data_IF_105288409557
#
_entry.id   IF_105288409557
#
_cell.length_a   1.000
_cell.length_b   1.000
_cell.length_c   1.000
_cell.angle_alpha   90.00
_cell.angle_beta   90.00
_cell.angle_gamma   90.00
#
_symmetry.space_group_name_H-M   'P 1'
#
loop_
_entity.id
_entity.type
_entity.pdbx_description
1 polymer ?
#
# COMPACT_ATOMS: atom_id res chain seq x y z
N UNK A 1 8.57 -35.85 24.40
CA UNK A 1 8.86 -35.35 22.91
C UNK A 1 8.50 -33.39 23.07
N UNK A 2 7.97 -32.98 24.31
CA UNK A 2 7.20 -31.97 23.82
C UNK A 2 7.84 -30.27 24.53
N UNK A 3 8.93 -30.55 25.03
CA UNK A 3 9.31 -29.57 25.60
C UNK A 3 10.62 -28.44 25.05
N UNK A 4 11.10 -28.96 23.78
CA UNK A 4 12.05 -28.38 23.43
C UNK A 4 11.91 -26.85 21.97
N UNK A 5 10.11 -27.13 21.53
CA UNK A 5 9.93 -26.21 20.92
C UNK A 5 9.44 -24.67 21.47
N UNK A 6 8.76 -24.81 22.66
CA UNK A 6 8.43 -23.05 23.44
C UNK A 6 9.92 -22.34 23.74
N UNK A 7 11.23 -23.13 24.05
CA UNK A 7 12.55 -22.21 24.13
C UNK A 7 12.73 -21.42 23.17
N UNK A 8 12.82 -22.29 22.05
CA UNK A 8 13.19 -21.32 20.54
C UNK A 8 11.97 -20.07 20.32
N UNK A 9 10.99 -19.79 20.59
CA UNK A 9 10.10 -18.90 20.18
C UNK A 9 10.25 -17.52 21.13
N UNK A 10 10.38 -18.27 22.63
CA UNK A 10 10.80 -16.89 23.55
C UNK A 10 12.65 -16.59 23.22
N UNK A 11 13.24 -16.90 23.02
CA UNK A 11 14.49 -16.82 23.14
C UNK A 11 14.55 -15.89 21.74
N UNK A 12 14.12 -15.83 20.28
CA UNK A 12 14.17 -14.72 19.17
C UNK A 12 13.02 -13.51 19.51
N UNK A 13 12.16 -13.72 20.33
CA UNK A 13 11.12 -12.95 20.32
C UNK A 13 11.99 -11.99 21.53
N UNK A 14 13.17 -12.15 22.81
CA UNK A 14 13.57 -11.66 23.81
C UNK A 14 15.21 -10.59 22.95
N UNK A 15 15.33 -11.37 21.58
CA UNK A 15 16.89 -11.00 20.97
C UNK A 15 16.03 -9.70 20.16
N UNK A 16 14.62 -10.01 19.44
CA UNK A 16 14.67 -8.67 18.81
C UNK A 16 13.88 -7.49 19.69
N UNK A 17 13.40 -7.36 20.99
CA UNK A 17 13.29 -6.59 21.76
C UNK A 17 14.47 -5.95 22.48
N UNK A 18 15.83 -7.36 22.63
CA UNK A 18 16.87 -7.23 22.98
C UNK A 18 17.51 -5.94 22.20
N UNK A 19 17.38 -6.21 20.91
CA UNK A 19 17.79 -5.52 19.87
C UNK A 19 17.58 -4.00 19.36
N UNK A 20 16.06 -4.06 19.47
CA UNK A 20 15.42 -2.94 19.54
C UNK A 20 15.57 -1.90 20.49
N UNK A 21 15.79 -2.75 21.93
CA UNK A 21 16.21 -1.38 22.96
C UNK A 21 17.77 -0.90 23.33
N UNK A 22 18.59 -2.13 22.30
CA UNK A 22 19.76 -1.28 22.51
C UNK A 22 19.74 -0.53 20.83
N UNK A 23 19.37 -0.18 19.94
CA UNK A 23 19.54 0.33 18.70
C UNK A 23 19.14 1.73 19.18
N UNK A 24 17.54 2.02 20.11
CA UNK A 24 16.85 2.87 21.18
C UNK A 24 18.12 3.92 21.98
N UNK A 25 19.05 3.17 22.57
CA UNK A 25 19.46 3.56 23.24
C UNK A 25 21.09 4.36 22.17
N UNK A 26 21.63 4.14 21.38
CA UNK A 26 22.30 4.36 20.41
C UNK A 26 21.91 5.37 19.41
N UNK A 27 20.92 5.94 19.42
CA UNK A 27 20.39 7.05 18.42
C UNK A 27 20.47 8.48 18.97
N UNK A 28 20.69 8.69 20.32
CA UNK A 28 20.56 9.65 20.93
C UNK A 28 21.62 10.61 20.36
N UNK A 29 22.47 10.52 19.46
CA UNK A 29 23.93 11.46 19.72
C UNK A 29 24.19 11.94 17.78
N UNK A 30 23.15 11.63 17.02
CA UNK A 30 23.41 12.10 15.57
C UNK A 30 21.94 12.52 14.94
N UNK A 31 21.66 13.81 15.19
CA UNK A 31 20.51 13.83 14.22
C UNK A 31 20.46 15.64 14.33
N UNK A 32 21.37 15.99 12.61
CA UNK A 32 21.23 17.23 12.27
C UNK A 32 19.81 16.96 10.69
N UNK A 33 19.03 17.71 10.65
CA UNK A 33 18.17 17.93 9.31
C UNK A 33 19.59 18.16 8.21
N UNK A 34 19.55 17.09 7.56
CA UNK A 34 20.10 17.07 5.98
C UNK A 34 19.64 17.10 4.63
N UNK A 35 19.59 17.83 4.27
CA UNK A 35 19.39 18.50 2.55
C UNK A 35 20.65 17.77 2.55
N UNK A 36 20.71 16.93 2.03
CA UNK A 36 21.99 15.90 0.74
C UNK A 36 22.25 16.64 0.03
N UNK A 37 23.14 17.31 -0.48
CA UNK A 37 23.71 18.24 -1.38
C UNK A 37 23.96 16.77 -2.44
N UNK A 38 24.07 17.34 -3.77
CA UNK A 38 24.51 16.03 -4.97
C UNK A 38 25.84 15.37 -4.46
N UNK A 39 27.10 16.39 -3.71
CA UNK A 39 28.22 16.33 -3.68
C UNK A 39 28.66 15.43 -2.30
N UNK A 40 27.46 15.00 -1.42
CA UNK A 40 28.01 14.67 -0.38
C UNK A 40 28.00 13.41 -0.06
N UNK A 41 29.88 13.32 -0.24
CA UNK A 41 30.06 11.45 -0.14
C UNK A 41 30.24 11.09 1.19
N UNK A 42 29.77 11.55 2.22
CA UNK A 42 29.74 10.86 3.29
C UNK A 42 28.26 9.62 3.50
N UNK A 43 28.72 8.62 3.98
CA UNK A 43 27.65 7.69 3.87
C UNK A 43 26.53 8.04 4.51
N UNK A 44 26.55 8.49 5.94
CA UNK A 44 24.98 9.05 6.69
C UNK A 44 24.13 10.12 5.78
N UNK A 45 25.10 10.52 4.75
CA UNK A 45 24.40 11.69 4.31
C UNK A 45 24.05 11.55 2.85
N UNK A 46 24.47 10.15 2.17
CA UNK A 46 24.07 9.86 0.90
C UNK A 46 22.56 9.59 0.63
N UNK A 47 22.03 9.73 -0.19
CA UNK A 47 20.46 9.44 -1.16
C UNK A 47 20.37 8.06 -0.98
N UNK A 48 21.15 7.09 -1.66
CA UNK A 48 21.24 5.95 -1.91
C UNK A 48 22.24 4.66 -1.51
N UNK A 49 22.17 3.87 -0.86
CA UNK A 49 23.02 3.15 -0.23
C UNK A 49 24.57 2.75 -1.22
N UNK A 50 24.40 2.68 -2.71
CA UNK A 50 25.30 2.57 -3.00
C UNK A 50 25.59 3.92 -3.98
N UNK A 51 25.11 5.43 -3.36
CA UNK A 51 25.35 6.66 -3.78
C UNK A 51 24.79 6.94 -4.96
N UNK A 52 25.86 7.43 -5.97
CA UNK A 52 25.47 8.21 -7.23
C UNK A 52 26.67 7.36 -8.31
N UNK A 53 26.78 6.32 -8.13
CA UNK A 53 27.60 5.48 -9.17
C UNK A 53 28.78 6.28 -9.81
N UNK A 54 29.30 7.29 -9.02
CA UNK A 54 30.59 8.44 -9.53
C UNK A 54 30.06 9.27 -10.44
N UNK A 55 28.62 9.72 -10.01
CA UNK A 55 28.29 10.55 -11.07
C UNK A 55 27.07 10.38 -12.00
N UNK A 56 27.29 8.84 -12.81
CA UNK A 56 27.13 8.37 -13.49
C UNK A 56 24.71 7.86 -13.27
N UNK A 57 24.63 8.46 -11.95
CA UNK A 57 23.05 8.44 -11.61
C UNK A 57 22.80 9.07 -12.20
N UNK A 58 23.28 10.39 -12.15
CA UNK A 58 23.27 11.88 -11.85
C UNK A 58 22.48 11.82 -13.11
N UNK A 59 23.77 11.63 -14.20
CA UNK A 59 23.83 12.26 -15.31
C UNK A 59 22.62 11.13 -16.16
N UNK A 60 22.44 9.79 -16.01
CA UNK A 60 21.02 9.26 -16.19
C UNK A 60 19.84 9.53 -16.45
N UNK A 61 19.64 10.22 -14.85
CA UNK A 61 18.22 11.21 -14.75
C UNK A 61 18.43 12.55 -15.17
N UNK A 62 19.39 13.28 -15.41
CA UNK A 62 19.48 14.78 -16.35
C UNK A 62 19.03 13.55 -17.85
N UNK A 63 19.48 12.84 -18.19
CA UNK A 63 19.23 12.36 -19.44
C UNK A 63 17.86 11.82 -19.62
N UNK A 64 17.34 11.37 -18.65
CA UNK A 64 15.81 10.89 -18.80
C UNK A 64 15.28 9.52 -18.11
N UNK A 65 16.82 9.08 -17.84
CA UNK A 65 16.38 7.58 -17.29
C UNK A 65 16.91 7.55 -15.62
N UNK A 66 15.96 7.55 -14.89
CA UNK A 66 15.67 7.15 -13.45
C UNK A 66 15.72 5.43 -12.76
N UNK A 67 16.39 4.94 -11.57
CA UNK A 67 16.62 4.16 -11.54
C UNK A 67 15.47 4.51 -9.62
N UNK A 68 15.20 3.13 -8.92
CA UNK A 68 14.43 3.27 -7.89
C UNK A 68 14.90 1.67 -7.58
N UNK A 69 15.91 1.61 -6.89
CA UNK A 69 16.01 -0.22 -6.45
C UNK A 69 15.98 -0.20 -4.82
N UNK A 70 14.93 -1.04 -4.24
CA UNK A 70 14.80 -1.47 -2.58
C UNK A 70 14.88 -2.44 -2.08
N UNK A 71 15.02 -2.62 -0.74
CA UNK A 71 14.48 -3.58 -0.32
C UNK A 71 13.70 -3.06 0.74
N UNK A 72 12.71 -3.86 1.47
CA UNK A 72 11.94 -3.82 2.32
C UNK A 72 11.26 -5.18 2.96
N UNK A 73 11.54 -4.98 4.18
CA UNK A 73 10.79 -6.09 4.85
C UNK A 73 10.27 -5.30 6.48
N UNK A 74 8.94 -6.41 6.68
CA UNK A 74 8.25 -6.58 7.84
C UNK A 74 8.34 -7.76 8.75
N UNK A 75 8.81 -7.39 9.92
CA UNK A 75 9.34 -8.47 11.02
C UNK A 75 8.53 -8.08 12.16
N UNK A 76 7.76 -9.10 11.79
CA UNK A 76 6.41 -9.15 12.93
C UNK A 76 6.17 -10.70 13.42
N UNK A 77 5.55 -10.09 14.63
CA UNK A 77 4.83 -11.95 15.57
C UNK A 77 3.42 -11.17 16.55
N UNK A 78 2.77 -11.95 16.78
CA UNK A 78 1.32 -12.08 17.31
C UNK A 78 1.88 -12.90 18.77
N UNK A 79 2.53 -12.33 19.84
CA UNK A 79 2.39 -12.66 21.12
C UNK A 79 1.37 -13.27 21.55
N UNK A 80 -0.07 -12.76 21.09
CA UNK A 80 -1.35 -12.98 21.50
C UNK A 80 -2.30 -13.02 20.65
N UNK A 81 -3.84 -13.94 20.54
CA UNK A 81 -4.26 -13.91 19.50
C UNK A 81 -3.98 -15.22 17.92
N UNK A 82 -5.02 -15.68 17.52
CA UNK A 82 -4.90 -16.88 17.03
C UNK A 82 -3.52 -17.89 17.28
N UNK A 83 -3.28 -17.98 16.50
CA UNK A 83 -1.61 -19.23 16.88
C UNK A 83 -0.56 -18.25 17.08
N UNK A 84 0.05 -17.96 18.57
CA UNK A 84 1.25 -17.70 18.11
C UNK A 84 2.53 -17.70 17.28
N UNK A 85 2.79 -16.86 16.49
CA UNK A 85 4.19 -17.01 15.41
C UNK A 85 4.71 -16.09 15.67
N UNK A 86 5.76 -15.70 15.00
CA UNK A 86 6.71 -14.54 14.29
C UNK A 86 7.62 -14.91 12.75
N UNK A 87 7.61 -14.09 12.02
CA UNK A 87 7.97 -14.52 10.92
C UNK A 87 8.56 -12.75 10.21
N UNK A 88 9.07 -13.22 8.92
CA UNK A 88 9.41 -11.56 8.17
C UNK A 88 8.67 -11.82 6.76
N UNK A 89 8.22 -11.04 6.21
CA UNK A 89 8.43 -10.73 4.71
C UNK A 89 8.65 -9.57 4.05
N UNK A 90 9.91 -10.11 3.14
CA UNK A 90 10.47 -9.41 2.53
C UNK A 90 10.10 -8.99 1.07
N UNK A 91 10.29 -8.30 0.42
CA UNK A 91 10.67 -7.63 -1.18
C UNK A 91 11.74 -6.84 -1.61
N UNK A 92 12.34 -7.22 -2.59
CA UNK A 92 13.21 -6.67 -3.43
C UNK A 92 12.22 -5.78 -5.02
N UNK A 93 12.29 -4.86 -4.57
CA UNK A 93 11.85 -4.17 -6.15
C UNK A 93 13.16 -3.19 -6.71
N UNK A 94 12.98 -3.63 -8.06
CA UNK A 94 13.39 -2.68 -9.19
C UNK A 94 12.56 -2.08 -10.08
N UNK A 95 12.63 -0.69 -10.15
CA UNK A 95 12.05 -0.03 -10.87
C UNK A 95 13.12 0.96 -12.13
N UNK A 96 12.64 1.27 -13.20
CA UNK A 96 12.89 2.23 -14.31
C UNK A 96 12.05 2.57 -14.90
N UNK A 97 12.28 4.07 -14.97
CA UNK A 97 11.60 5.20 -15.25
C UNK A 97 12.44 5.93 -16.58
N UNK A 98 11.48 6.31 -17.47
CA UNK A 98 12.36 6.85 -18.83
C UNK A 98 11.54 7.80 -19.49
N UNK A 99 12.03 9.30 -19.14
CA UNK A 99 11.16 10.29 -19.86
C UNK A 99 11.56 10.58 -21.59
N UNK A 100 11.36 10.22 -22.90
CA UNK A 100 11.30 10.27 -23.87
C UNK A 100 12.00 11.45 -24.06
N UNK A 101 10.69 12.49 -23.67
CA UNK A 101 11.16 14.36 -23.72
C UNK A 101 12.52 13.90 -23.58
N UNK A 102 13.19 13.62 -22.54
CA UNK A 102 14.55 14.19 -22.05
C UNK A 102 15.50 12.97 -22.97
N UNK A 103 15.43 11.90 -23.36
CA UNK A 103 16.34 11.00 -23.84
C UNK A 103 16.17 11.29 -25.69
N UNK A 104 14.83 11.59 -26.12
CA UNK A 104 14.49 11.50 -27.28
C UNK A 104 13.93 12.74 -28.08
N UNK A 105 13.57 13.79 -27.53
CA UNK A 105 12.77 14.86 -28.01
C UNK A 105 11.20 14.56 -27.90
N UNK A 106 10.23 13.25 -27.49
CA UNK A 106 9.64 12.87 -27.52
C UNK A 106 8.54 13.41 -26.01
N UNK A 107 8.33 14.79 -26.63
CA UNK A 107 7.70 15.67 -25.06
C UNK A 107 6.35 14.40 -24.36
N UNK A 108 6.29 14.44 -23.61
CA UNK A 108 5.02 14.28 -22.42
C UNK A 108 5.06 12.31 -22.61
N UNK A 109 6.28 11.99 -23.35
CA UNK A 109 6.21 10.58 -23.61
C UNK A 109 7.08 9.67 -22.47
N UNK A 110 6.83 8.74 -21.81
CA UNK A 110 7.08 8.03 -20.59
C UNK A 110 7.04 6.61 -21.04
N UNK A 111 8.11 5.92 -19.81
CA UNK A 111 8.22 4.71 -19.79
C UNK A 111 8.19 3.93 -18.37
N UNK A 112 7.54 3.24 -17.61
CA UNK A 112 8.07 2.51 -16.41
C UNK A 112 8.42 0.95 -16.52
N UNK A 113 9.16 0.43 -15.56
CA UNK A 113 8.80 -0.86 -15.82
C UNK A 113 9.86 -0.99 -14.11
N UNK A 114 8.91 -2.38 -13.88
CA UNK A 114 9.13 -2.84 -12.30
C UNK A 114 9.27 -4.32 -12.52
N UNK A 115 10.48 -4.90 -11.92
CA UNK A 115 10.15 -6.03 -11.52
C UNK A 115 10.10 -6.10 -10.02
N UNK A 116 10.17 -7.36 -9.35
CA UNK A 116 10.41 -7.55 -8.23
C UNK A 116 10.52 -8.57 -7.82
N UNK A 117 11.08 -9.30 -6.20
CA UNK A 117 10.97 -10.57 -5.63
C UNK A 117 10.39 -10.34 -4.11
N UNK A 118 9.54 -11.18 -3.77
CA UNK A 118 8.86 -11.02 -2.68
C UNK A 118 8.73 -12.51 -2.19
N UNK A 119 8.54 -13.10 -0.73
CA UNK A 119 8.30 -13.76 0.05
C UNK A 119 8.34 -13.58 1.68
N UNK A 120 8.22 -14.96 2.45
CA UNK A 120 8.14 -15.17 3.62
C UNK A 120 6.72 -15.48 4.32
N UNK A 121 6.49 -15.00 5.61
CA UNK A 121 5.54 -15.48 6.39
C UNK A 121 4.32 -14.70 6.51
N UNK A 122 3.62 -15.01 5.73
CA UNK A 122 1.43 -14.50 5.89
C UNK A 122 1.13 -14.22 7.35
N UNK A 123 1.62 -13.66 8.27
CA UNK A 123 1.27 -13.77 9.70
C UNK A 123 -0.09 -13.53 9.99
N UNK A 124 -0.68 -12.88 8.76
CA UNK A 124 -2.26 -13.11 9.36
C UNK A 124 -3.58 -13.56 9.08
N UNK A 125 -2.81 -14.03 7.65
CA UNK A 125 -3.53 -15.14 7.05
C UNK A 125 -3.41 -16.66 7.91
N UNK A 126 -2.05 -17.16 8.35
CA UNK A 126 -1.98 -18.43 8.91
C UNK A 126 -1.58 -18.51 9.79
N UNK A 127 -1.83 -17.48 10.37
CA UNK A 127 -1.38 -17.39 12.33
C UNK A 127 -2.47 -16.72 13.34
N UNK A 128 -2.51 -15.30 12.73
CA UNK A 128 -3.54 -14.63 13.60
C UNK A 128 -4.68 -14.91 13.33
N UNK A 129 -5.43 -15.42 12.12
CA UNK A 129 -6.75 -15.15 12.00
C UNK A 129 -7.91 -13.80 11.40
N UNK A 130 -6.64 -13.19 11.48
CA UNK A 130 -7.24 -11.07 11.14
C UNK A 130 -7.89 -10.89 9.75
N UNK A 131 -9.10 -10.23 9.45
CA UNK A 131 -9.44 -9.72 8.29
C UNK A 131 -8.03 -8.85 7.73
N UNK A 132 -7.97 -7.59 8.61
CA UNK A 132 -6.68 -6.56 8.64
C UNK A 132 -5.74 -7.18 8.53
N UNK A 133 -4.94 -7.72 7.22
CA UNK A 133 -3.96 -8.60 7.39
C UNK A 133 -2.64 -6.97 7.78
N UNK A 134 -1.93 -7.65 8.99
CA UNK A 134 -0.85 -6.83 9.98
C UNK A 134 0.25 -6.19 8.56
N UNK A 135 0.87 -6.58 7.39
CA UNK A 135 1.51 -6.11 6.56
C UNK A 135 0.86 -5.95 5.17
N UNK A 136 1.05 -4.41 4.76
CA UNK A 136 0.47 -4.41 3.24
C UNK A 136 1.49 -5.12 2.32
N UNK A 137 2.54 -5.98 2.66
CA UNK A 137 3.77 -6.47 1.64
C UNK A 137 3.23 -7.74 1.26
N UNK A 138 2.15 -8.29 1.61
CA UNK A 138 2.07 -9.64 2.17
C UNK A 138 1.16 -9.87 0.86
N UNK A 139 1.45 -11.05 0.07
CA UNK A 139 0.64 -11.45 -1.35
C UNK A 139 1.30 -12.69 -1.81
N UNK A 140 1.27 -13.32 -2.95
CA UNK A 140 2.05 -14.55 -3.14
C UNK A 140 3.23 -14.55 -3.28
N UNK A 141 4.23 -15.46 -2.90
CA UNK A 141 5.64 -15.66 -3.41
C UNK A 141 5.67 -15.60 -4.59
N UNK A 142 6.57 -14.98 -5.42
CA UNK A 142 7.33 -14.38 -6.69
C UNK A 142 8.07 -14.18 -6.54
N UNK A 143 8.81 -14.09 -7.90
CA UNK A 143 9.67 -13.30 -9.01
C UNK A 143 9.41 -12.79 -10.28
N UNK A 144 8.86 -11.88 -10.59
CA UNK A 144 8.33 -11.57 -11.52
C UNK A 144 8.56 -10.27 -11.90
N UNK A 145 8.40 -9.59 -13.44
CA UNK A 145 8.13 -8.33 -14.11
C UNK A 145 6.78 -7.79 -13.87
N UNK A 146 6.58 -7.04 -12.62
CA UNK A 146 5.33 -6.44 -12.31
C UNK A 146 4.55 -5.23 -13.16
N UNK A 147 5.06 -4.36 -13.44
CA UNK A 147 4.09 -3.29 -13.93
C UNK A 147 5.10 -2.68 -15.19
N UNK A 148 4.66 -2.99 -16.37
CA UNK A 148 4.91 -2.26 -17.54
C UNK A 148 4.47 -1.62 -18.62
N UNK A 149 4.49 -0.26 -18.68
CA UNK A 149 4.07 0.73 -19.26
C UNK A 149 4.13 1.92 -20.00
N UNK A 150 3.77 2.46 -20.98
CA UNK A 150 3.85 3.32 -21.73
C UNK A 150 2.64 4.66 -21.26
N UNK A 151 2.78 5.85 -21.17
CA UNK A 151 2.23 6.93 -20.96
C UNK A 151 2.29 7.77 -21.35
N UNK A 152 1.62 8.86 -22.38
CA UNK A 152 1.76 10.07 -23.26
C UNK A 152 0.98 11.14 -22.63
N UNK A 153 1.40 12.30 -22.06
CA UNK A 153 1.09 13.77 -21.74
C UNK A 153 0.43 14.19 -22.97
N UNK A 154 -0.88 14.92 -22.89
CA UNK A 154 -1.14 15.92 -24.41
C UNK A 154 -1.48 17.02 -23.36
N UNK A 155 -1.63 18.26 -23.80
CA UNK A 155 -2.20 19.34 -23.78
C UNK A 155 -1.72 19.84 -22.29
N UNK A 156 -0.62 19.72 -22.37
CA UNK A 156 0.07 20.18 -21.13
C UNK A 156 -0.32 19.93 -19.79
N UNK A 157 -0.41 18.43 -19.78
CA UNK A 157 -1.12 17.35 -19.01
C UNK A 157 -2.38 17.57 -18.52
N UNK A 158 -3.52 17.70 -19.56
CA UNK A 158 -5.15 17.55 -19.27
C UNK A 158 -5.19 16.68 -19.82
N UNK A 159 -4.60 15.94 -20.65
CA UNK A 159 -5.24 14.81 -20.93
C UNK A 159 -4.02 13.89 -20.79
N UNK A 160 -3.74 12.45 -20.13
CA UNK A 160 -2.84 11.12 -19.87
C UNK A 160 -3.37 10.22 -20.20
N UNK A 161 -2.61 10.11 -20.95
CA UNK A 161 -2.90 7.93 -21.62
C UNK A 161 -1.98 7.46 -21.37
N UNK A 162 -2.47 6.17 -21.14
CA UNK A 162 -1.46 5.18 -20.19
C UNK A 162 -1.79 3.72 -20.79
N UNK A 163 -1.37 3.14 -21.22
CA UNK A 163 -1.32 1.61 -21.73
C UNK A 163 -0.10 0.80 -21.22
N UNK A 164 -0.49 -0.32 -20.91
CA UNK A 164 -0.11 -1.78 -20.75
C UNK A 164 0.01 -2.40 -19.38
N UNK A 165 1.18 -3.05 -18.67
CA UNK A 165 0.35 -3.73 -17.35
C UNK A 165 0.75 -3.00 -16.45
N UNK A 166 -0.24 -2.72 -15.44
CA UNK A 166 0.32 -2.30 -14.01
C UNK A 166 -1.43 -2.80 -13.02
N UNK A 167 -1.07 -2.48 -11.98
CA UNK A 167 -1.75 -3.00 -10.89
C UNK A 167 -2.59 -1.74 -10.97
N UNK A 168 -4.27 -1.70 -10.42
CA UNK A 168 -5.35 -0.90 -10.24
C UNK A 168 -5.17 0.16 -9.49
N UNK A 169 -4.49 -0.59 -7.87
CA UNK A 169 -3.92 0.07 -7.11
C UNK A 169 -3.07 0.96 -7.19
N UNK A 170 -2.40 1.21 -8.26
CA UNK A 170 -0.92 2.25 -8.65
C UNK A 170 -1.59 3.10 -8.86
N UNK A 171 -2.80 3.28 -9.54
CA UNK A 171 -3.56 4.56 -9.58
C UNK A 171 -5.13 5.12 -9.18
N UNK A 172 -5.23 4.31 -8.68
CA UNK A 172 -6.97 4.15 -8.00
C UNK A 172 -6.48 3.62 -6.32
N UNK A 173 -7.66 4.44 -6.06
CA UNK A 173 -7.78 4.25 -4.20
C UNK A 173 -7.00 4.46 -3.80
N UNK A 174 -5.92 4.95 -3.90
CA UNK A 174 -4.29 5.34 -3.10
C UNK A 174 -4.49 6.87 -2.18
N UNK A 175 -4.10 5.58 -1.67
CA UNK A 175 -4.33 6.67 0.52
C UNK A 175 -2.90 7.59 0.07
N UNK A 176 -3.08 8.60 -0.02
CA UNK A 176 -1.92 9.87 -0.04
C UNK A 176 -0.62 9.63 1.27
N UNK A 177 -1.28 9.25 2.74
CA UNK A 177 -0.59 9.04 3.62
C UNK A 177 -0.59 7.71 3.70
N UNK A 178 -1.43 6.70 3.52
CA UNK A 178 -1.25 5.25 4.00
C UNK A 178 0.42 4.84 3.96
N UNK A 179 1.67 5.44 2.87
CA UNK A 179 3.01 4.40 3.30
C UNK A 179 3.32 5.13 4.83
N UNK A 180 2.81 5.26 5.46
CA UNK A 180 2.99 5.91 7.15
C UNK A 180 2.60 5.01 7.89
N UNK A 181 2.07 3.61 7.12
CA UNK A 181 1.38 2.65 7.83
C UNK A 181 1.76 1.12 7.55
N UNK A 182 1.75 0.01 8.56
CA UNK A 182 2.17 -1.18 7.72
C UNK A 182 1.36 -2.23 7.54
N UNK A 183 -0.16 -1.90 8.31
CA UNK A 183 -1.35 -2.67 7.84
C UNK A 183 -1.89 -2.76 6.73
N UNK A 184 -2.36 -3.74 5.80
CA UNK A 184 -3.16 -3.56 4.67
C UNK A 184 -4.15 -2.80 4.28
N UNK A 185 -5.33 -2.71 5.10
CA UNK A 185 -5.81 -1.76 4.59
C UNK A 185 -5.51 0.12 4.94
N UNK A 186 -4.42 -0.07 5.43
CA UNK A 186 -3.86 1.91 5.70
C UNK A 186 -2.81 1.71 4.86
N UNK A 187 -2.05 0.65 4.70
CA UNK A 187 -0.82 0.94 3.96
C UNK A 187 -1.40 1.08 2.03
N UNK A 188 -0.69 2.15 1.72
CA UNK A 188 -1.16 2.55 0.00
C UNK A 188 -2.31 2.61 -0.16
N UNK A 189 -3.50 1.70 -0.23
CA UNK A 189 -4.77 1.77 -0.43
C UNK A 189 -5.46 0.83 0.26
N UNK A 190 -6.49 0.83 -0.32
CA UNK A 190 -7.73 0.45 0.72
C UNK A 190 -8.11 -1.12 0.56
N UNK A 191 -7.74 -1.33 1.74
CA UNK A 191 -7.71 -3.25 1.30
C UNK A 191 -9.10 -4.40 0.53
N UNK A 192 -9.91 -3.55 0.56
CA UNK A 192 -11.94 -4.03 0.62
C UNK A 192 -11.39 -3.91 -1.33
N UNK A 193 -10.71 -2.83 -1.10
CA UNK A 193 -11.06 -2.58 -2.89
C UNK A 193 -10.45 -4.09 -3.95
N UNK A 194 -9.51 -5.01 -3.33
CA UNK A 194 -8.80 -6.38 -3.53
C UNK A 194 -10.23 -7.49 -4.08
N UNK A 195 -11.72 -7.31 -2.98
CA UNK A 195 -12.66 -8.02 -3.20
C UNK A 195 -12.79 -7.67 -4.76
N UNK A 196 -13.00 -6.49 -5.60
CA UNK A 196 -13.05 -6.50 -7.03
C UNK A 196 -12.15 -6.28 -7.91
N UNK A 197 -11.21 -5.70 -7.39
CA UNK A 197 -9.89 -5.59 -8.31
C UNK A 197 -9.33 -7.04 -8.17
N UNK A 198 -8.92 -7.56 -9.87
CA UNK A 198 -8.21 -8.77 -10.27
C UNK A 198 -6.52 -8.42 -10.78
N UNK A 199 -6.13 -7.35 -10.75
CA UNK A 199 -5.01 -6.67 -10.69
C UNK A 199 -4.66 -6.19 -9.99
N UNK A 200 -4.18 -6.12 -8.69
CA UNK A 200 -3.22 -5.58 -7.61
C UNK A 200 -1.94 -5.94 -7.44
N UNK A 201 -1.18 -5.06 -6.67
CA UNK A 201 0.84 -5.01 -6.63
C UNK A 201 0.85 -6.50 -6.04
N UNK A 202 1.63 -7.68 -6.38
CA UNK A 202 2.25 -7.14 -7.46
C UNK A 202 1.59 -8.42 -8.39
N UNK A 203 0.27 -8.46 -8.72
CA UNK A 203 -0.01 -9.37 -9.86
C UNK A 203 -0.64 -8.29 -10.83
N UNK A 204 0.35 -7.17 -11.48
CA UNK A 204 -0.53 -6.55 -12.42
C UNK A 204 -0.88 -6.85 -13.56
N UNK A 205 -2.13 -6.62 -13.97
CA UNK A 205 -2.77 -7.11 -15.35
C UNK A 205 -2.71 -5.95 -16.42
N UNK A 206 -2.56 -6.32 -17.57
CA UNK A 206 -3.31 -5.76 -19.06
C UNK A 206 -3.96 -4.42 -18.86
N UNK A 207 -3.79 -3.31 -19.27
CA UNK A 207 -4.66 -2.17 -18.65
C UNK A 207 -4.64 -0.89 -19.78
N UNK A 208 -5.64 -0.25 -20.12
CA UNK A 208 -5.45 0.90 -20.41
C UNK A 208 -6.20 1.85 -19.51
N UNK A 209 -5.20 3.23 -19.39
CA UNK A 209 -5.82 4.13 -18.09
C UNK A 209 -5.81 5.12 -19.56
N UNK A 210 -7.29 6.19 -18.67
CA UNK A 210 -7.24 8.25 -19.31
C UNK A 210 -7.47 8.62 -18.10
N UNK A 211 -7.02 9.95 -17.65
CA UNK A 211 -7.10 10.75 -16.79
C UNK A 211 -7.18 12.21 -18.06
N UNK A 212 -8.17 13.00 -17.33
CA UNK A 212 -8.59 14.31 -18.04
C UNK A 212 -8.47 14.99 -16.58
N UNK A 213 -7.64 16.18 -16.51
CA UNK A 213 -7.61 17.51 -15.59
C UNK A 213 -7.76 18.31 -16.44
N UNK A 214 -8.94 18.76 -16.31
CA UNK A 214 -9.62 20.58 -17.03
C UNK A 214 -8.62 21.58 -16.50
N UNK A 215 -8.33 21.25 -14.97
CA UNK A 215 -7.85 21.76 -14.28
C UNK A 215 -7.01 21.49 -13.18
N UNK A 216 -6.06 22.00 -12.68
CA UNK A 216 -5.15 21.51 -11.46
C UNK A 216 -5.93 20.80 -9.98
N UNK A 217 -6.98 21.26 -9.88
CA UNK A 217 -7.71 20.78 -8.83
C UNK A 217 -8.40 19.65 -9.35
N UNK A 218 -8.89 19.27 -10.62
CA UNK A 218 -10.07 18.83 -10.52
C UNK A 218 -9.39 17.49 -11.90
N UNK A 219 -9.72 16.27 -11.45
CA UNK A 219 -9.33 14.97 -12.70
C UNK A 219 -10.72 13.96 -12.13
N UNK A 220 -10.68 13.54 -13.82
CA UNK A 220 -11.55 12.59 -14.14
C UNK A 220 -10.55 11.00 -14.43
N UNK A 221 -10.60 10.03 -13.50
CA UNK A 221 -9.67 9.39 -14.21
C UNK A 221 -10.59 7.92 -14.71
N UNK A 222 -10.71 6.76 -15.80
CA UNK A 222 -11.18 5.57 -16.23
C UNK A 222 -10.19 4.61 -16.55
N UNK A 223 -10.14 3.69 -16.21
CA UNK A 223 -9.52 2.15 -16.87
C UNK A 223 -10.26 1.45 -16.68
N UNK A 224 -10.02 0.53 -18.45
CA UNK A 224 -10.48 -0.72 -18.55
C UNK A 224 -9.04 -1.87 -18.53
N UNK A 225 -9.47 -2.42 -17.45
CA UNK A 225 -8.37 -3.64 -16.91
C UNK A 225 -8.58 -5.27 -17.45
N UNK A 226 -8.06 -6.09 -17.64
CA UNK A 226 -7.91 -7.44 -17.48
C UNK A 226 -8.76 -7.95 -16.44
N UNK A 227 -9.71 -8.72 -16.42
CA UNK A 227 -10.54 -9.20 -15.08
C UNK A 227 -9.99 -10.63 -15.33
N UNK A 228 -8.66 -10.78 -14.98
CA UNK A 228 -7.78 -12.06 -15.11
C UNK A 228 -7.87 -12.21 -13.53
N UNK A 229 -8.75 -13.13 -12.86
CA UNK A 229 -8.22 -13.66 -10.96
C UNK A 229 -7.19 -14.27 -10.72
N UNK A 230 -6.60 -14.90 -11.67
CA UNK A 230 -5.38 -15.78 -11.39
C UNK A 230 -4.07 -15.62 -11.85
N UNK A 231 -3.39 -13.85 -12.15
CA UNK A 231 -2.58 -13.49 -12.60
C UNK A 231 -1.32 -14.72 -12.36
N UNK A 232 -1.22 -14.86 -10.92
CA UNK A 232 -0.16 -15.98 -11.14
C UNK A 232 -0.32 -17.34 -11.74
N UNK A 233 -1.08 -17.73 -11.96
CA UNK A 233 -1.44 -18.97 -12.73
C UNK A 233 -1.23 -18.60 -14.44
N UNK A 234 -2.15 -17.85 -14.81
CA UNK A 234 -1.82 -17.31 -16.17
C UNK A 234 -0.41 -16.42 -16.94
N UNK A 235 0.02 -15.73 -15.89
CA UNK A 235 1.47 -15.04 -16.23
C UNK A 235 1.96 -15.17 -14.57
N UNK A 236 2.78 -15.87 -14.30
CA UNK A 236 3.54 -16.16 -13.00
C UNK A 236 4.29 -14.91 -13.32
N UNK A 237 5.53 -15.20 -14.52
CA UNK A 237 6.87 -14.04 -14.80
C UNK A 237 6.20 -12.99 -14.66
N UNK A 238 5.05 -12.66 -15.16
CA UNK A 238 4.28 -11.01 -15.62
C UNK A 238 5.08 -10.54 -17.13
N UNK A 239 5.99 -11.58 -17.70
CA UNK A 239 6.54 -11.26 -18.97
C UNK A 239 4.90 -11.32 -20.08
N UNK A 240 3.79 -12.56 -20.32
CA UNK A 240 3.03 -12.30 -21.17
C UNK A 240 2.11 -11.44 -20.98
N UNK A 241 1.21 -10.75 -21.67
CA UNK A 241 0.66 -9.46 -22.09
C UNK A 241 -0.83 -10.49 -22.27
N UNK A 242 -0.93 -11.33 -21.16
CA UNK A 242 -2.26 -11.84 -20.78
C UNK A 242 -3.70 -11.39 -20.76
N UNK A 243 -4.59 -11.37 -22.00
CA UNK A 243 -5.42 -10.49 -21.14
C UNK A 243 -7.06 -11.84 -21.06
N UNK A 244 -7.21 -11.86 -20.17
CA UNK A 244 -8.28 -13.13 -19.68
C UNK A 244 -9.46 -12.09 -19.11
N UNK A 245 -10.66 -13.16 -19.34
CA UNK A 245 -11.70 -13.07 -18.57
C UNK A 245 -12.45 -11.30 -19.29
N UNK A 246 -13.97 -10.90 -18.65
CA UNK A 246 -14.80 -9.86 -18.75
C UNK A 246 -13.48 -8.75 -18.02
N UNK A 247 -13.31 -7.59 -19.18
CA UNK A 247 -12.61 -6.53 -18.26
C UNK A 247 -13.23 -6.10 -17.14
N UNK A 248 -12.49 -5.40 -15.93
CA UNK A 248 -13.45 -4.56 -15.02
C UNK A 248 -12.40 -3.37 -15.48
N UNK A 249 -14.02 -2.23 -15.07
CA UNK A 249 -13.96 -0.95 -15.30
C UNK A 249 -13.87 0.42 -14.09
N UNK A 250 -12.64 0.99 -13.54
CA UNK A 250 -12.37 1.90 -12.84
C UNK A 250 -12.53 3.09 -13.21
N UNK A 251 -13.46 4.06 -12.16
CA UNK A 251 -13.35 5.53 -12.10
C UNK A 251 -12.93 6.08 -11.18
N UNK A 252 -12.45 7.09 -11.11
CA UNK A 252 -12.47 8.11 -10.18
C UNK A 252 -12.24 9.49 -10.49
N UNK A 253 -13.13 9.90 -9.72
CA UNK A 253 -12.76 11.40 -9.64
C UNK A 253 -11.97 11.91 -8.50
N UNK A 254 -11.60 12.98 -8.86
CA UNK A 254 -10.53 13.65 -7.78
C UNK A 254 -10.67 15.03 -7.54
N UNK A 255 -10.55 15.74 -6.31
CA UNK A 255 -10.64 16.83 -5.90
C UNK A 255 -9.31 17.40 -5.16
N UNK A 256 -8.25 18.19 -5.13
CA UNK A 256 -7.01 18.44 -4.79
C UNK A 256 -6.76 19.95 -4.71
N UNK A 257 -6.31 20.82 -3.52
CA UNK A 257 -6.16 21.55 -3.27
C UNK A 257 -4.73 22.24 -2.48
N UNK A 258 -3.89 22.43 -3.40
CA UNK A 258 -2.64 22.92 -2.76
C UNK A 258 -1.63 21.69 -2.72
N UNK A 259 -2.06 20.59 -3.46
CA UNK A 259 -0.87 19.35 -3.23
C UNK A 259 0.25 19.92 -4.63
N UNK A 260 1.35 19.63 -4.66
CA UNK A 260 2.34 19.48 -5.99
C UNK A 260 1.06 18.19 -6.76
N UNK A 261 1.62 18.81 -7.75
CA UNK A 261 1.32 18.13 -9.21
C UNK A 261 0.86 16.66 -8.73
N UNK A 262 -0.15 16.17 -9.54
CA UNK A 262 -0.31 14.48 -9.48
C UNK A 262 0.52 13.92 -10.25
N UNK A 263 1.53 14.65 -11.09
CA UNK A 263 2.60 13.93 -11.82
C UNK A 263 3.94 13.67 -10.97
N UNK A 264 4.26 12.40 -10.68
CA UNK A 264 5.23 11.60 -10.38
C UNK A 264 4.67 11.33 -9.00
N UNK A 265 3.38 11.37 -8.54
CA UNK A 265 3.49 10.33 -7.16
C UNK A 265 3.55 9.19 -7.21
N UNK A 266 4.45 8.46 -8.16
CA UNK A 266 5.37 7.27 -8.10
C UNK A 266 7.06 7.91 -8.03
N UNK A 267 7.06 8.92 -8.69
CA UNK A 267 8.87 9.65 -8.58
C UNK A 267 8.75 10.26 -7.12
N UNK A 268 7.90 11.39 -6.92
CA UNK A 268 7.70 11.39 -5.55
C UNK A 268 7.98 10.22 -4.33
N UNK A 269 8.02 8.88 -4.55
CA UNK A 269 8.20 8.15 -3.91
C UNK A 269 9.80 7.84 -3.63
N UNK A 270 10.87 8.47 -4.19
CA UNK A 270 12.06 8.89 -3.58
C UNK A 270 11.81 8.88 -2.13
N UNK A 271 12.49 8.33 -1.04
CA UNK A 271 12.75 8.43 0.59
C UNK A 271 13.93 9.87 0.62
N UNK A 272 13.52 10.95 1.03
CA UNK A 272 14.51 12.38 1.14
C UNK A 272 14.30 12.86 -0.32
N UNK A 273 13.10 12.46 -1.45
CA UNK A 273 12.82 13.64 -2.08
C UNK A 273 12.32 14.49 -1.70
N UNK A 274 12.85 15.73 -1.28
CA UNK A 274 12.65 17.38 -1.27
C UNK A 274 11.29 17.55 -2.73
N UNK A 275 10.04 17.34 -2.02
CA UNK A 275 8.89 18.03 -3.11
C UNK A 275 9.05 19.19 -2.74
N UNK A 276 9.65 19.55 -4.15
CA UNK A 276 10.16 20.84 -4.93
C UNK A 276 9.09 21.20 -5.55
N UNK A 277 7.91 21.69 -4.80
CA UNK A 277 6.08 22.24 -4.93
C UNK A 277 6.75 23.44 -4.14
N UNK A 278 6.46 24.69 -5.21
CA UNK A 278 6.50 26.08 -4.62
C UNK A 278 5.65 25.92 -3.01
N UNK A 279 5.49 26.55 -1.90
CA UNK A 279 4.73 26.56 -0.74
C UNK A 279 3.50 26.72 -1.17
N UNK A 280 2.14 26.14 -0.65
CA UNK A 280 1.09 26.28 -0.48
C UNK A 280 1.08 27.97 0.17
N UNK A 281 -0.21 28.71 -0.79
CA UNK A 281 -0.37 30.15 -0.06
C UNK A 281 -1.00 29.93 1.42
N UNK A 282 -0.78 31.05 2.00
CA UNK A 282 -0.98 31.13 3.36
C UNK A 282 -2.17 30.63 4.53
N UNK A 283 -2.87 30.37 3.41
CA UNK A 283 -3.82 30.33 4.27
C UNK A 283 -4.88 28.61 4.53
N UNK A 284 -4.23 27.57 3.55
CA UNK A 284 -4.74 26.75 2.52
C UNK A 284 -4.07 25.57 3.23
N UNK A 285 -4.26 24.56 3.82
CA UNK A 285 -3.36 23.58 3.84
C UNK A 285 -3.58 22.20 2.49
N UNK A 286 -2.68 21.48 2.59
CA UNK A 286 -3.15 20.63 1.11
C UNK A 286 -4.11 19.43 1.99
N UNK A 287 -4.86 19.30 0.79
CA UNK A 287 -5.91 18.09 0.55
C UNK A 287 -6.41 17.57 -0.29
N UNK A 288 -6.62 16.43 -0.32
CA UNK A 288 -7.11 15.18 -1.74
C UNK A 288 -8.34 14.78 -1.21
N UNK A 289 -9.53 14.95 -1.73
CA UNK A 289 -10.50 13.91 -2.05
C UNK A 289 -10.91 12.87 -2.87
N UNK A 290 -11.40 11.91 -2.82
CA UNK A 290 -11.42 11.43 -3.96
C UNK A 290 -13.16 10.36 -3.79
N UNK A 291 -13.87 10.25 -4.85
CA UNK A 291 -14.76 9.29 -5.13
C UNK A 291 -14.39 8.59 -6.21
N UNK A 292 -14.52 6.99 -5.86
CA UNK A 292 -14.42 5.81 -7.22
C UNK A 292 -15.26 5.18 -6.85
N UNK A 293 -15.65 4.44 -8.11
CA UNK A 293 -16.55 2.99 -8.63
C UNK A 293 -15.29 2.28 -9.72
N UNK A 294 -15.46 1.01 -8.81
CA UNK A 294 -14.95 0.00 -9.85
C UNK A 294 -16.49 -1.05 -9.86
N UNK A 295 -16.35 -1.55 -11.35
CA UNK A 295 -17.29 -2.55 -12.06
C UNK A 295 -16.57 -3.34 -12.74
N UNK A 296 -16.71 -4.71 -11.75
CA UNK A 296 -16.44 -6.10 -12.69
C UNK A 296 -17.51 -6.86 -13.35
N UNK A 297 -17.66 -6.77 -14.30
CA UNK A 297 -18.96 -7.51 -14.83
C UNK A 297 -19.01 -9.18 -14.84
N UNK A 298 -17.90 -9.76 -14.05
CA UNK A 298 -17.68 -11.54 -13.81
C UNK A 298 -18.86 -12.07 -13.23
N UNK A 299 -18.63 -13.12 -12.81
CA UNK A 299 -19.71 -13.89 -12.00
C UNK A 299 -19.08 -14.13 -10.60
N UNK A 300 -20.28 -13.89 -10.19
CA UNK A 300 -19.86 -13.86 -7.93
C UNK A 300 -21.06 -15.07 -7.67
N UNK A 301 -20.38 -16.01 -7.00
CA UNK A 301 -21.28 -16.88 -6.02
C UNK A 301 -21.79 -15.68 -5.17
N UNK A 302 -22.78 -16.48 -4.85
CA UNK A 302 -23.73 -15.53 -3.66
C UNK A 302 -22.79 -16.17 -2.52
N UNK A 303 -23.23 -14.76 -1.62
CA UNK A 303 -22.37 -15.11 0.19
C UNK A 303 -23.28 -16.34 0.37
N UNK A 304 -23.66 -17.19 0.26
CA UNK A 304 -24.07 -18.58 0.94
C UNK A 304 -23.27 -19.64 0.42
N UNK A 305 -23.85 -21.18 0.20
CA UNK A 305 -23.44 -22.14 0.71
C UNK A 305 -22.53 -22.32 -0.89
N UNK A 306 -22.24 -21.58 -1.51
CA UNK A 306 -20.91 -21.55 -2.60
C UNK A 306 -19.89 -20.06 -1.99
N UNK A 307 -20.08 -19.92 -1.20
CA UNK A 307 -19.09 -18.52 -0.36
C UNK A 307 -18.59 -19.37 0.21
N UNK A 308 -17.84 -20.70 0.42
CA UNK A 308 -17.01 -20.93 1.27
C UNK A 308 -15.53 -20.61 0.82
N UNK A 309 -14.98 -19.32 0.61
CA UNK A 309 -14.22 -18.87 -0.05
C UNK A 309 -14.00 -17.99 1.39
N UNK A 310 -12.63 -18.08 1.94
CA UNK A 310 -12.12 -17.23 2.20
C UNK A 310 -10.74 -17.09 2.21
N UNK A 311 -10.48 -16.45 0.89
CA UNK A 311 -9.24 -16.51 0.30
C UNK A 311 -9.23 -15.23 -0.08
N UNK A 312 -9.07 -14.39 -0.54
CA UNK A 312 -8.44 -12.99 -1.42
C UNK A 312 -7.87 -13.75 -2.35
N UNK A 313 -7.96 -15.16 -2.51
CA UNK A 313 -7.37 -15.49 -4.20
C UNK A 313 -7.86 -16.80 -4.71
N UNK A 314 -9.24 -17.34 -4.05
CA UNK A 314 -9.72 -18.40 -4.49
C UNK A 314 -10.72 -18.07 -5.40
N UNK A 315 -10.71 -18.62 -6.42
CA UNK A 315 -12.21 -19.11 -7.39
C UNK A 315 -12.99 -20.24 -6.70
N UNK A 316 -14.24 -18.68 -6.71
CA UNK A 316 -15.42 -19.43 -6.33
C UNK A 316 -16.28 -19.86 -7.83
N UNK A 317 -15.98 -21.23 -8.60
CA UNK A 317 -16.89 -21.54 -9.23
C UNK A 317 -17.94 -21.05 -9.00
N UNK A 318 -18.97 -20.37 -9.64
CA UNK A 318 -20.58 -20.49 -9.05
C UNK A 318 -21.30 -21.54 -9.56
N UNK A 319 -21.57 -22.75 -8.86
CA UNK A 319 -22.17 -23.59 -8.68
C UNK A 319 -23.86 -23.20 -8.33
N UNK A 320 -24.42 -23.20 -8.97
CA UNK A 320 -25.75 -22.34 -8.47
C UNK A 320 -26.42 -21.25 -9.13
N UNK A 321 -26.91 -20.51 -7.97
CA UNK A 321 -27.12 -18.90 -8.16
C UNK A 321 -26.18 -18.13 -8.62
N UNK A 322 -26.08 -17.14 -9.00
CA UNK A 322 -24.94 -16.54 -9.67
C UNK A 322 -25.48 -15.05 -9.88
N UNK A 323 -24.48 -14.57 -9.17
CA UNK A 323 -24.83 -12.65 -9.39
C UNK A 323 -24.04 -12.22 -10.76
N UNK A 324 -24.41 -11.57 -11.27
CA UNK A 324 -23.71 -11.53 -12.54
C UNK A 324 -23.11 -9.77 -12.64
N UNK A 325 -21.96 -9.66 -11.98
CA UNK A 325 -21.12 -8.44 -11.79
C UNK A 325 -21.10 -8.42 -10.16
N UNK A 326 -20.18 -7.31 -9.75
CA UNK A 326 -19.78 -6.26 -8.80
C UNK A 326 -18.91 -5.31 -8.07
N UNK A 327 -19.36 -4.61 -7.93
CA UNK A 327 -19.06 -3.48 -7.89
C UNK A 327 -18.74 -2.74 -6.42
N UNK A 328 -17.26 -1.83 -6.45
CA UNK A 328 -16.83 -1.16 -4.98
C UNK A 328 -17.10 0.41 -5.35
N UNK A 329 -18.10 0.69 -4.47
CA UNK A 329 -17.89 2.42 -4.65
C UNK A 329 -16.74 3.14 -2.93
N UNK A 330 -16.51 3.64 -3.04
CA UNK A 330 -15.18 4.32 -2.93
C UNK A 330 -15.18 6.00 -2.18
N UNK A 331 -14.82 6.34 -0.85
CA UNK A 331 -14.65 7.63 -0.61
C UNK A 331 -13.34 8.11 0.16
N UNK A 332 -12.49 8.55 -0.27
CA UNK A 332 -11.28 8.81 0.24
C UNK A 332 -11.01 10.70 0.61
N UNK A 333 -10.39 10.83 1.94
CA UNK A 333 -9.86 12.08 2.29
C UNK A 333 -8.63 11.98 2.53
N UNK A 334 -7.88 12.79 2.19
CA UNK A 334 -6.13 13.01 2.62
C UNK A 334 -6.23 14.46 3.00
N UNK A 335 -5.76 14.88 4.41
CA UNK A 335 -6.03 16.44 4.40
C UNK A 335 -4.39 16.90 5.74
N UNK A 336 -3.68 17.56 5.47
CA UNK A 336 -3.18 18.11 5.65
C UNK A 336 -3.97 19.02 7.02
N UNK A 337 -4.12 19.01 8.61
CA UNK A 337 -4.81 19.75 9.77
C UNK A 337 -4.04 20.85 10.30
N UNK A 338 -2.57 20.44 10.22
CA UNK A 338 -1.69 21.59 11.14
C UNK A 338 -0.20 21.87 10.93
N UNK A 339 -0.11 22.82 10.68
CA UNK A 339 1.40 23.62 10.57
C UNK A 339 1.83 24.17 11.48
N UNK A 340 3.10 24.45 11.98
CA UNK A 340 3.25 25.56 13.33
C UNK A 340 3.95 26.33 12.39
N UNK A 341 4.48 26.63 11.24
CA UNK A 341 4.41 27.68 10.15
C UNK A 341 4.46 27.19 8.87
N UNK A 342 4.57 28.14 7.50
CA UNK A 342 3.93 27.83 6.75
C UNK A 342 5.88 27.07 5.62
N UNK A 343 5.58 25.96 5.23
CA UNK A 343 6.52 25.03 4.99
C UNK A 343 6.73 24.34 5.60
N UNK A 344 6.66 24.46 6.67
CA UNK A 344 7.14 23.33 7.91
C UNK A 344 7.11 22.15 7.92
N UNK A 345 7.69 21.09 7.71
CA UNK A 345 7.96 20.10 7.61
C UNK A 345 6.84 18.80 9.19
N UNK A 346 7.22 19.82 9.92
CA UNK A 346 6.14 19.36 11.39
C UNK A 346 4.92 19.54 10.88
N UNK A 347 4.05 18.55 11.72
CA UNK A 347 2.65 19.17 11.18
C UNK A 347 1.77 17.84 11.72
N UNK A 348 0.32 18.24 11.75
CA UNK A 348 -0.27 16.58 11.51
C UNK A 348 -1.40 16.61 10.18
N UNK A 349 -1.29 15.80 9.77
CA UNK A 349 -2.09 15.23 8.34
C UNK A 349 -3.08 14.06 9.36
N UNK A 350 -4.53 14.39 8.33
CA UNK A 350 -4.98 13.06 8.68
C UNK A 350 -5.61 12.61 7.54
N UNK A 351 -6.18 10.86 7.51
CA UNK A 351 -6.21 10.29 6.37
C UNK A 351 -7.83 9.56 6.97
N UNK A 352 -8.53 9.64 6.21
CA UNK A 352 -9.91 8.16 6.27
C UNK A 352 -10.49 7.86 4.76
N UNK A 353 -11.26 6.75 4.66
CA UNK A 353 -11.75 6.45 3.45
C UNK A 353 -12.97 5.14 3.97
N UNK A 354 -13.62 5.06 3.22
CA UNK A 354 -15.00 4.12 3.24
C UNK A 354 -14.99 3.41 2.11
N UNK A 355 -15.38 2.46 2.11
CA UNK A 355 -15.92 1.64 0.69
C UNK A 355 -16.88 1.07 1.05
N UNK A 356 -17.58 0.57 -0.03
CA UNK A 356 -19.04 -0.04 0.08
C UNK A 356 -19.09 -1.20 -0.78
N UNK A 357 -19.23 -2.44 -0.64
CA UNK A 357 -19.57 -3.61 -1.77
C UNK A 357 -20.43 -4.45 -1.43
N UNK A 358 -21.90 -4.77 -2.49
CA UNK A 358 -22.92 -5.54 -2.38
C UNK A 358 -22.93 -6.83 -1.69
N UNK A 359 -23.37 -6.76 -0.49
CA UNK A 359 -23.59 -7.63 0.74
C UNK A 359 -24.17 -8.98 0.34
N UNK A 360 -24.97 -9.29 -1.11
CA UNK A 360 -25.04 -10.86 -1.19
C UNK A 360 -23.99 -11.26 -1.99
N UNK A 361 -22.92 -10.83 -2.24
CA UNK A 361 -21.96 -11.66 -2.82
C UNK A 361 -20.79 -11.40 -2.16
N UNK A 362 -20.53 -10.56 -1.38
CA UNK A 362 -18.81 -10.04 -0.55
C UNK A 362 -19.31 -10.25 1.23
N UNK A 363 -18.07 -11.19 1.64
CA UNK A 363 -18.18 -11.41 2.71
C UNK A 363 -17.71 -10.31 3.77
N UNK A 364 -17.06 -9.53 3.40
CA UNK A 364 -16.88 -7.71 4.13
C UNK A 364 -17.27 -7.07 3.01
N UNK A 365 -18.17 -6.54 3.43
CA UNK A 365 -19.11 -5.35 2.78
C UNK A 365 -19.21 -4.02 2.78
N UNK A 366 -18.45 -3.59 3.87
CA UNK A 366 -17.80 -2.34 4.20
C UNK A 366 -16.49 -2.24 5.17
N UNK A 367 -15.65 -1.24 4.93
CA UNK A 367 -14.48 -0.90 5.24
C UNK A 367 -14.48 0.39 5.61
N UNK A 368 -13.87 0.33 6.83
CA UNK A 368 -13.59 2.51 7.03
C UNK A 368 -12.07 2.07 7.72
N UNK A 369 -11.70 3.06 7.02
CA UNK A 369 -10.30 3.31 7.55
C UNK A 369 -9.91 4.58 7.71
N UNK A 370 -8.85 5.09 8.51
CA UNK A 370 -8.13 6.57 8.26
C UNK A 370 -7.41 6.46 9.79
N UNK A 371 -6.80 7.61 9.75
CA UNK A 371 -5.40 7.69 10.87
C UNK A 371 -5.32 9.36 10.64
N UNK A 372 -4.34 9.28 11.68
CA UNK A 372 -3.31 10.59 12.04
C UNK A 372 -1.69 10.56 11.85
N UNK A 373 -1.62 10.89 11.12
CA UNK A 373 0.32 11.59 11.25
C UNK A 373 1.30 12.86 11.74
N UNK A 374 1.49 12.48 12.56
CA UNK A 374 2.41 13.68 13.35
C UNK A 374 3.74 13.42 12.42
N UNK A 375 4.00 14.28 11.50
CA UNK A 375 5.24 14.84 10.98
C UNK A 375 6.44 15.47 11.38
N UNK A 376 7.90 15.14 11.91
CA UNK A 376 8.87 15.89 12.49
C UNK A 376 8.28 16.13 14.51
N UNK A 377 7.44 14.74 14.76
CA UNK A 377 7.00 14.86 16.25
C UNK A 377 8.58 15.14 17.38
N UNK A 378 9.86 14.90 16.84
CA UNK A 378 10.99 15.40 17.89
C UNK A 378 11.68 16.32 16.94
N UNK A 379 11.68 17.37 17.68
CA UNK A 379 12.19 18.64 16.28
C UNK A 379 13.77 18.88 15.78
N UNK A 380 14.27 17.62 16.54
CA UNK A 380 15.77 17.63 16.00
C UNK A 380 15.61 16.79 15.02
N UNK A 381 14.62 15.86 14.45
CA UNK A 381 14.08 14.64 13.67
C UNK A 381 13.41 14.64 12.70
N UNK A 382 13.43 15.96 11.64
CA UNK A 382 12.62 16.20 11.05
C UNK A 382 12.03 15.42 10.19
N UNK A 383 12.68 14.49 9.56
CA UNK A 383 12.28 13.20 8.33
C UNK A 383 11.49 11.85 9.06
N UNK A 384 11.24 11.85 10.04
CA UNK A 384 10.38 10.91 11.15
C UNK A 384 9.18 11.72 11.03
N UNK A 385 8.33 10.54 11.87
CA UNK A 385 6.90 10.24 11.62
C UNK A 385 6.24 9.61 12.72
N UNK A 386 5.22 9.86 13.64
CA UNK A 386 4.28 9.00 14.08
C UNK A 386 3.29 8.65 13.90
N UNK A 387 2.88 7.72 13.61
CA UNK A 387 1.43 7.75 12.96
C UNK A 387 0.41 6.80 14.07
N UNK A 388 -1.14 6.94 14.03
CA UNK A 388 -2.09 6.18 14.43
C UNK A 388 -3.08 5.94 13.32
N UNK A 389 -3.35 4.48 12.99
CA UNK A 389 -4.54 4.45 12.10
C UNK A 389 -5.60 3.43 13.15
N UNK A 390 -6.66 3.30 12.28
CA UNK A 390 -7.45 2.49 12.62
C UNK A 390 -8.25 1.72 11.25
N UNK A 391 -8.71 0.46 11.62
CA UNK A 391 -9.87 -0.40 10.37
C UNK A 391 -10.76 -1.21 10.96
N UNK A 392 -12.29 -0.42 10.57
CA UNK A 392 -13.66 -1.75 10.94
C UNK A 392 -13.64 -2.00 9.77
N UNK A 393 -13.41 -3.59 9.43
CA UNK A 393 -13.89 -4.25 8.28
C UNK A 393 -15.36 -4.54 8.94
N UNK A 394 -16.26 -4.59 8.60
CA UNK A 394 -17.87 -5.15 8.79
C UNK A 394 -18.60 -6.30 7.77
N UNK A 395 -18.51 -7.39 8.33
CA UNK A 395 -19.17 -8.69 7.70
C UNK A 395 -20.50 -8.51 7.08
N UNK A 396 -20.84 -8.90 6.03
CA UNK A 396 -21.90 -8.74 5.50
C UNK A 396 -23.29 -9.42 6.18
N UNK A 397 -24.42 -8.77 6.64
CA UNK A 397 -25.66 -9.09 7.21
C UNK A 397 -25.92 -10.82 6.48
N UNK A 398 -26.37 -10.65 5.12
CA UNK A 398 -25.87 -11.98 4.02
C UNK A 398 -25.61 -13.21 4.61
N UNK A 399 -23.93 -12.79 4.34
CA UNK A 399 -22.90 -13.67 4.88
C UNK A 399 -23.25 -14.22 6.40
N UNK A 400 -23.57 -13.66 7.49
CA UNK A 400 -23.52 -14.01 8.84
C UNK A 400 -24.73 -14.70 8.79
N UNK A 401 -25.89 -14.32 8.08
CA UNK A 401 -27.25 -14.66 8.45
C UNK A 401 -26.68 -16.45 7.82
N UNK A 402 -26.01 -16.38 6.86
CA UNK A 402 -25.64 -17.76 6.33
C UNK A 402 -25.20 -18.63 6.97
N UNK A 403 -24.27 -18.26 7.94
CA UNK A 403 -22.98 -18.79 8.99
C UNK A 403 -23.52 -19.35 10.00
N UNK A 404 -24.62 -18.55 10.08
CA UNK A 404 -25.57 -18.61 11.30
C UNK A 404 -26.61 -19.92 11.29
N UNK A 405 -27.67 -19.64 10.42
CA UNK A 405 -28.81 -20.79 10.02
C UNK A 405 -28.31 -21.50 9.45
N UNK A 406 -27.06 -21.87 8.30
CA UNK A 406 -27.01 -23.16 6.87
C UNK A 406 -25.18 -24.09 7.76
N UNK A 407 -24.46 -22.82 8.45
CA UNK A 407 -23.24 -23.55 9.44
C UNK A 407 -23.14 -24.09 10.52
N UNK A 408 -24.37 -23.48 11.57
CA UNK A 408 -23.97 -23.67 12.91
C UNK A 408 -23.00 -23.26 13.50
N UNK A 409 -22.30 -21.61 12.69
CA UNK A 409 -21.00 -21.24 13.39
C UNK A 409 -21.31 -19.90 14.24
N UNK A 410 -20.39 -19.53 14.99
CA UNK A 410 -20.72 -18.14 15.67
C UNK A 410 -20.75 -16.90 14.58
N UNK A 411 -21.64 -15.92 15.25
CA UNK A 411 -21.90 -14.57 14.55
C UNK A 411 -20.39 -13.99 14.27
N UNK A 412 -20.25 -13.87 13.05
CA UNK A 412 -19.35 -12.62 12.53
C UNK A 412 -20.04 -11.28 12.48
N UNK A 413 -19.60 -9.84 13.51
CA UNK A 413 -19.69 -9.25 12.85
C UNK A 413 -18.84 -7.75 12.00
N UNK A 414 -18.13 -7.96 12.86
CA UNK A 414 -16.48 -6.65 12.33
C UNK A 414 -15.48 -6.84 13.19
N UNK A 415 -14.92 -7.03 12.36
CA UNK A 415 -12.80 -6.92 12.86
C UNK A 415 -12.95 -5.09 13.42
N UNK A 416 -11.90 -5.05 14.09
CA UNK A 416 -11.52 -3.68 14.85
C UNK A 416 -9.50 -3.72 15.13
N UNK A 417 -9.19 -3.33 14.19
CA UNK A 417 -7.49 -2.77 14.25
C UNK A 417 -7.55 -1.51 14.17
N UNK A 418 -6.43 -1.78 15.16
CA UNK A 418 -5.39 -0.42 15.25
C UNK A 418 -4.47 -0.33 15.06
N UNK A 419 -3.15 0.67 14.98
CA UNK A 419 -1.86 0.61 14.80
C UNK A 419 -1.30 1.87 14.89
N UNK A 420 -0.05 1.77 15.79
CA UNK A 420 0.78 2.56 16.15
C UNK A 420 2.04 2.51 15.58
N UNK A 421 2.26 3.30 15.07
CA UNK A 421 3.93 2.88 14.42
C UNK A 421 4.90 4.80 14.83
N UNK A 422 6.02 4.19 14.59
CA UNK A 422 6.71 5.84 14.42
C UNK A 422 8.23 5.27 13.36
N UNK A 423 7.90 6.13 12.59
CA UNK A 423 9.31 5.74 11.50
C UNK A 423 10.44 6.45 11.65
N UNK A 424 11.59 6.27 11.93
CA UNK A 424 12.89 6.61 12.45
C UNK A 424 13.60 6.30 11.07
N UNK A 425 13.87 7.51 10.23
CA UNK A 425 14.79 8.07 9.26
C UNK A 425 16.35 8.07 9.72
N UNK A 426 16.69 6.61 9.78
CA UNK A 426 18.69 6.91 9.98
C UNK A 426 19.22 7.09 9.00
N UNK A 427 19.23 7.27 8.07
CA UNK A 427 19.85 7.59 6.77
C UNK A 427 18.94 8.19 5.61
N UNK A 428 19.52 8.67 4.57
CA UNK A 428 18.50 9.44 3.49
C UNK A 428 18.09 7.68 2.99
N UNK A 429 19.21 6.86 2.89
CA UNK A 429 18.54 5.68 2.29
C UNK A 429 17.92 4.62 3.10
N UNK A 430 18.06 4.62 4.20
CA UNK A 430 17.39 3.57 5.76
C UNK A 430 16.39 4.46 6.68
N UNK A 431 15.88 3.47 6.84
CA UNK A 431 14.48 3.72 7.84
C UNK A 431 14.07 2.44 8.80
N UNK A 432 13.74 2.91 9.83
CA UNK A 432 12.98 2.00 10.69
C UNK A 432 12.14 1.87 11.41
N UNK A 433 11.05 1.35 11.05
CA UNK A 433 9.19 2.00 11.63
C UNK A 433 8.99 0.71 12.76
N UNK A 434 9.51 0.78 13.91
CA UNK A 434 8.56 0.02 14.87
C UNK A 434 6.96 0.16 14.92
N UNK A 435 6.40 -0.92 14.70
CA UNK A 435 5.18 -0.74 15.34
C UNK A 435 4.33 -1.73 16.40
N UNK A 436 3.04 -1.50 17.18
CA UNK A 436 2.23 -1.90 17.66
C UNK A 436 0.83 -2.20 16.98
N UNK A 437 0.01 -3.11 16.66
CA UNK A 437 -1.37 -3.66 16.03
C UNK A 437 -1.84 -3.94 17.11
N UNK A 438 -3.60 -3.87 17.33
CA UNK A 438 -3.70 -4.27 18.26
C UNK A 438 -5.40 -4.58 17.83
N UNK A 439 -6.07 -5.92 17.61
CA UNK A 439 -7.41 -6.26 16.89
C UNK A 439 -8.09 -6.88 17.82
N UNK A 440 -9.52 -6.23 17.79
CA UNK A 440 -10.10 -6.63 18.53
C UNK A 440 -11.11 -7.44 17.46
N UNK A 441 -11.73 -9.09 18.07
CA UNK A 441 -12.83 -9.46 17.30
C UNK A 441 -12.35 -10.31 16.04
N UNK A 442 -10.97 -10.97 16.70
CA UNK A 442 -9.93 -11.36 15.27
C UNK A 442 -11.68 -12.27 14.57
N UNK A 443 -10.63 -11.92 13.25
CA UNK A 443 -11.65 -12.66 12.06
C UNK A 443 -13.12 -11.98 11.57
N UNK A 444 -13.45 -10.75 12.15
CA UNK A 444 -14.72 -10.45 12.93
C UNK A 444 -15.22 -11.05 13.56
N UNK A 445 -15.09 -11.79 14.64
CA UNK A 445 -15.90 -13.13 15.70
C UNK A 445 -15.29 -12.79 17.18
N UNK A 446 -16.25 -12.35 17.60
CA UNK A 446 -16.18 -11.76 18.79
C UNK A 446 -15.67 -12.57 19.96
N UNK A 447 -16.40 -13.92 19.83
CA UNK A 447 -15.59 -15.00 20.16
C UNK A 447 -13.73 -14.99 20.33
N UNK A 448 -13.63 -14.94 19.61
CA UNK A 448 -11.90 -14.75 19.31
C UNK A 448 -11.27 -13.71 19.90
N UNK A 449 -12.04 -12.86 20.50
CA UNK A 449 -11.10 -11.82 21.30
C UNK A 449 -10.46 -11.29 20.68
N UNK A 450 -9.14 -10.25 21.48
CA UNK A 450 -8.32 -9.84 20.74
C UNK A 450 -6.61 -10.61 20.28
N UNK A 451 -6.24 -9.67 19.53
CA UNK A 451 -4.95 -10.08 19.13
C UNK A 451 -3.84 -8.81 19.03
N UNK A 452 -2.58 -8.72 19.62
CA UNK A 452 -1.61 -8.30 19.19
C UNK A 452 -0.76 -8.69 18.36
N UNK A 453 0.05 -7.49 17.62
CA UNK A 453 0.78 -8.06 16.79
C UNK A 453 2.04 -6.78 17.26
N UNK A 454 3.52 -7.37 16.70
CA UNK A 454 4.91 -6.64 17.67
C UNK A 454 5.72 -6.45 16.46
N UNK A 455 6.07 -5.43 15.92
CA UNK A 455 7.36 -5.74 15.15
C UNK A 455 7.82 -4.44 14.83
N UNK A 456 8.33 -4.68 13.62
CA UNK A 456 9.26 -3.30 12.45
C UNK A 456 8.91 -3.46 11.08
N UNK A 457 9.10 -2.22 10.57
CA UNK A 457 9.25 -2.41 8.81
C UNK A 457 10.90 -1.92 8.60
N UNK A 458 11.55 -2.30 7.92
CA UNK A 458 13.11 -1.32 7.40
C UNK A 458 13.07 -1.41 6.25
N UNK A 459 12.84 -0.39 5.28
CA UNK A 459 13.56 -0.39 4.31
C UNK A 459 14.99 0.59 3.35
N UNK A 460 15.57 -0.02 2.70
CA UNK A 460 17.07 0.12 2.17
C UNK A 460 16.91 0.63 0.76
N UNK A 461 17.20 2.00 0.47
CA UNK A 461 17.29 2.23 -1.12
C UNK A 461 18.46 2.14 -1.43
N UNK A 462 18.96 1.66 -2.45
CA UNK A 462 20.01 1.25 -3.18
C UNK A 462 20.24 1.93 -3.90
#
# INVERSE_FOLDING_TARGET
>A
MTDSFWLRGSKTLAYCLLLLSTLLISISAAAQSIDPSPSDTSFMHRKYLLGDWGGERTKLANEGVTFDFHYIADFLGNPTGGNTSAGAWNRVRGTVDIDFGKLAGAKGLSMHVTGLWQGGVNLGGQYLGSIANPSGLVSAHTTRLDSYWLQQELFNGKLTVRGGQFAGQDFYGVQYYGREYLMEPLDYAMGNLFSAYESFDPASGPAVDIKIAPVKQVYLRSAYMSGNRNPYGYNATGVPFTWKNSGLIINELGFQFNQPSFYGQRAAKVPGGTQGGTPPPKKLYPGLYKVGLVNNPGRYAFAGPAATVVSTNSYVRCYGECYSGDYVFYFMANQAVWRPTEGSKRGLDANFAVDYLPSDRNKVNQQFTGGVIFNAPIAKRADDSASFGFVISRISDVFNTYQQTNLLLPPQTSEKAFEFNYLAQITPFWYVQPVVQVYASLGATPSNGTGVVLGFRTKVTF
#
